data_IF_435530771528
#
_entry.id   IF_435530771528
#
_cell.length_a   1.000
_cell.length_b   1.000
_cell.length_c   1.000
_cell.angle_alpha   90.00
_cell.angle_beta   90.00
_cell.angle_gamma   90.00
#
_symmetry.space_group_name_H-M   'P 1'
#
loop_
_entity.id
_entity.type
_entity.pdbx_description
1 polymer ?
#
# COMPACT_ATOMS: atom_id res chain seq x y z
N UNK A 1 -3.52 6.62 7.83
CA UNK A 1 -4.50 6.41 6.98
C UNK A 1 -4.25 7.73 6.43
N UNK A 2 -4.43 7.20 4.91
CA UNK A 2 -4.34 7.95 3.83
C UNK A 2 -5.55 8.89 4.17
N UNK A 3 -5.26 10.56 4.11
CA UNK A 3 -6.68 11.02 4.23
C UNK A 3 -6.53 11.83 2.87
N UNK A 4 -7.71 12.10 2.22
CA UNK A 4 -7.96 12.93 1.47
C UNK A 4 -7.04 14.81 1.81
N UNK A 5 -6.28 15.36 0.79
CA UNK A 5 -5.73 16.66 0.79
C UNK A 5 -6.82 17.44 -0.17
N UNK A 6 -7.08 18.55 0.10
CA UNK A 6 -7.42 19.63 -1.23
C UNK A 6 -6.47 19.75 -2.11
N UNK A 7 -6.86 19.90 -3.75
CA UNK A 7 -5.86 20.04 -4.96
C UNK A 7 -6.18 21.79 -4.82
N UNK A 8 -4.78 22.26 -4.65
CA UNK A 8 -4.82 23.87 -4.83
C UNK A 8 -4.12 24.47 -5.71
N UNK A 9 -3.43 23.33 -6.27
CA UNK A 9 -2.87 23.51 -7.81
C UNK A 9 -0.90 24.01 -7.45
N UNK A 10 -0.56 23.48 -6.58
CA UNK A 10 0.61 23.62 -6.12
C UNK A 10 1.69 22.74 -7.15
N UNK A 11 2.87 23.39 -6.95
CA UNK A 11 3.68 22.92 -7.45
C UNK A 11 4.14 21.38 -6.49
N UNK A 12 4.38 21.65 -5.43
CA UNK A 12 4.78 20.59 -4.27
C UNK A 12 3.75 19.60 -4.19
N UNK A 13 2.12 19.62 -4.33
CA UNK A 13 1.35 18.94 -4.40
C UNK A 13 1.67 17.99 -5.08
N UNK A 14 1.73 18.64 -6.65
CA UNK A 14 2.15 17.85 -7.92
C UNK A 14 2.99 16.96 -7.66
N UNK A 15 4.48 17.26 -7.25
CA UNK A 15 5.58 16.41 -6.77
C UNK A 15 5.16 15.74 -5.60
N UNK A 16 4.30 15.37 -4.67
CA UNK A 16 4.19 14.34 -3.68
C UNK A 16 3.34 13.88 -4.60
N UNK A 17 2.40 13.79 -5.41
CA UNK A 17 1.84 12.56 -6.24
C UNK A 17 2.65 11.84 -7.21
N UNK A 18 3.63 12.64 -7.60
CA UNK A 18 4.61 11.87 -8.85
C UNK A 18 5.19 11.40 -8.35
N UNK A 19 6.19 11.36 -7.01
CA UNK A 19 7.13 10.83 -6.37
C UNK A 19 6.01 9.52 -5.62
N UNK A 20 4.96 9.30 -5.69
CA UNK A 20 4.75 8.11 -4.99
C UNK A 20 4.44 6.83 -5.33
N UNK A 21 4.88 6.10 -4.90
CA UNK A 21 5.97 4.77 -5.66
C UNK A 21 4.21 3.59 -5.85
N UNK A 22 3.14 4.22 -4.76
CA UNK A 22 1.99 2.86 -4.93
C UNK A 22 0.67 3.91 -5.68
N UNK A 23 1.29 5.19 -6.13
CA UNK A 23 0.63 6.22 -6.56
C UNK A 23 -0.84 6.96 -6.05
N UNK A 24 -1.64 7.37 -6.73
CA UNK A 24 -2.27 8.53 -6.05
C UNK A 24 -3.66 8.75 -6.68
N UNK A 25 -5.00 9.18 -6.32
CA UNK A 25 -6.14 8.77 -6.39
C UNK A 25 -6.59 10.52 -6.70
N UNK A 26 -7.41 10.77 -7.78
CA UNK A 26 -7.61 12.14 -7.44
C UNK A 26 -9.46 12.02 -7.32
N UNK A 27 -10.15 13.28 -6.94
CA UNK A 27 -11.63 12.99 -6.58
C UNK A 27 -12.04 14.57 -7.50
N UNK A 28 -12.84 14.71 -8.31
CA UNK A 28 -13.44 16.13 -9.07
C UNK A 28 -14.75 16.63 -8.29
N UNK A 29 -14.71 17.50 -8.75
CA UNK A 29 -16.04 18.46 -8.49
C UNK A 29 -17.09 17.62 -7.61
N UNK A 30 -17.74 16.60 -8.52
CA UNK A 30 -19.19 15.57 -8.63
C UNK A 30 -18.97 14.82 -7.73
N UNK A 31 -17.71 14.82 -7.03
CA UNK A 31 -17.45 13.75 -5.83
C UNK A 31 -16.86 12.48 -6.75
N UNK A 32 -16.45 11.96 -7.68
CA UNK A 32 -16.14 10.78 -8.79
C UNK A 32 -14.63 11.29 -8.55
N UNK A 33 -14.39 9.47 -8.25
CA UNK A 33 -12.98 9.42 -7.89
C UNK A 33 -12.21 8.46 -9.38
N UNK A 34 -11.17 8.81 -9.27
CA UNK A 34 -10.32 7.98 -10.28
C UNK A 34 -10.22 6.99 -10.31
N UNK A 35 -9.54 6.40 -11.32
CA UNK A 35 -8.77 4.63 -10.95
C UNK A 35 -7.45 5.28 -9.95
N UNK A 36 -6.48 4.00 -9.68
CA UNK A 36 -5.22 4.47 -8.75
C UNK A 36 -4.43 5.02 -10.01
N UNK A 37 -3.76 6.48 -10.70
CA UNK A 37 -3.04 6.97 -11.24
C UNK A 37 -1.29 6.61 -10.53
N UNK A 38 -0.92 5.87 -11.52
CA UNK A 38 0.96 6.19 -11.62
C UNK A 38 1.81 7.26 -11.86
N UNK A 39 2.65 7.39 -11.62
CA UNK A 39 3.56 8.22 -12.39
C UNK A 39 4.08 7.96 -13.66
N UNK A 40 4.07 6.48 -13.51
CA UNK A 40 4.15 5.37 -15.07
C UNK A 40 3.96 5.72 -16.15
N UNK A 41 2.26 5.66 -15.78
CA UNK A 41 1.00 6.15 -16.49
C UNK A 41 0.92 7.50 -17.21
N UNK A 42 1.56 8.30 -17.03
CA UNK A 42 2.00 9.49 -17.34
C UNK A 42 3.65 9.39 -18.66
N UNK A 43 3.58 10.98 -19.41
CA UNK A 43 4.84 11.09 -20.09
C UNK A 43 5.65 11.55 -19.03
N UNK A 44 5.13 12.23 -18.13
CA UNK A 44 5.65 13.83 -17.96
C UNK A 44 4.60 14.31 -17.00
N UNK A 45 5.53 15.07 -15.71
CA UNK A 45 4.32 16.24 -14.50
C UNK A 45 3.69 16.77 -15.27
N UNK A 46 3.77 17.27 -16.65
CA UNK A 46 2.47 18.24 -16.82
C UNK A 46 1.32 17.36 -17.75
N UNK A 47 1.75 16.31 -18.19
CA UNK A 47 0.73 15.19 -18.61
C UNK A 47 -0.29 15.05 -17.31
N UNK A 48 0.19 15.00 -16.01
CA UNK A 48 -0.16 14.63 -14.74
C UNK A 48 -1.37 15.79 -14.30
N UNK A 49 -0.64 16.96 -14.58
CA UNK A 49 -1.22 18.62 -14.43
C UNK A 49 -2.66 18.86 -15.14
N UNK A 50 -2.20 18.30 -16.70
CA UNK A 50 -3.44 18.11 -17.42
C UNK A 50 -4.44 17.64 -17.29
N UNK A 51 -4.24 16.41 -16.68
CA UNK A 51 -5.33 15.41 -16.39
C UNK A 51 -6.04 15.65 -15.36
N UNK A 52 -5.72 16.59 -14.37
CA UNK A 52 -5.86 16.93 -12.71
C UNK A 52 -7.10 18.15 -13.31
N UNK A 53 -6.70 18.96 -14.16
CA UNK A 53 -6.78 19.71 -14.76
C UNK A 53 -8.70 19.65 -15.49
N UNK A 54 -7.66 19.24 -16.45
CA UNK A 54 -9.18 18.36 -17.28
C UNK A 54 -10.45 17.52 -17.18
N UNK A 55 -10.23 17.05 -15.70
CA UNK A 55 -11.37 16.46 -14.71
C UNK A 55 -12.13 16.93 -13.57
N UNK A 56 -11.62 18.50 -13.19
CA UNK A 56 -12.17 19.22 -12.63
C UNK A 56 -11.51 19.21 -11.07
N UNK A 57 -10.08 17.98 -11.06
CA UNK A 57 -10.55 17.46 -9.24
C UNK A 57 -9.98 18.17 -8.78
N UNK A 58 -10.36 18.18 -7.27
CA UNK A 58 -10.85 19.40 -6.35
C UNK A 58 -10.07 18.71 -5.20
N UNK A 59 -9.67 17.26 -5.00
CA UNK A 59 -8.91 16.80 -3.91
C UNK A 59 -7.90 15.22 -4.34
N UNK A 60 -6.77 15.14 -3.82
CA UNK A 60 -6.33 13.89 -4.25
C UNK A 60 -5.81 13.19 -2.97
N UNK A 61 -5.34 11.95 -2.79
CA UNK A 61 -5.47 11.09 -1.82
C UNK A 61 -3.71 10.43 -2.34
N UNK A 62 -2.55 10.27 -1.55
CA UNK A 62 -1.80 9.33 -1.54
C UNK A 62 -2.00 8.14 -1.07
N UNK A 63 -1.99 7.24 -2.21
CA UNK A 63 -2.13 5.89 -1.59
C UNK A 63 -0.67 5.36 -0.70
N UNK A 64 -1.10 5.04 0.83
CA UNK A 64 0.06 4.70 1.44
C UNK A 64 0.87 3.64 1.03
N UNK A 65 1.68 3.34 1.50
CA UNK A 65 2.53 2.45 1.55
C UNK A 65 2.58 1.51 2.43
N UNK A 66 1.39 0.44 2.09
CA UNK A 66 1.32 -0.80 3.34
C UNK A 66 2.11 -1.69 2.91
N UNK A 67 3.27 -1.61 3.88
CA UNK A 67 4.23 -3.16 3.22
C UNK A 67 3.63 -4.44 3.05
N UNK A 68 2.63 -4.91 3.75
CA UNK A 68 2.10 -6.30 3.61
C UNK A 68 0.68 -6.16 2.34
N UNK A 69 0.30 -4.66 1.69
CA UNK A 69 -0.59 -4.95 0.22
C UNK A 69 -0.07 -6.21 -0.80
N UNK A 70 1.05 -6.36 -0.63
CA UNK A 70 1.28 -7.29 -2.07
C UNK A 70 0.91 -8.62 -1.62
N UNK A 71 1.30 -9.24 -0.06
CA UNK A 71 0.56 -10.13 0.41
C UNK A 71 -0.56 -10.54 0.68
N UNK A 72 -1.40 -9.49 0.91
CA UNK A 72 -2.35 -9.21 0.88
C UNK A 72 -3.32 -9.40 -0.84
N UNK A 73 -3.09 -8.90 -1.86
CA UNK A 73 -3.13 -9.19 -2.90
C UNK A 73 -3.34 -10.80 -3.48
N UNK A 74 -1.69 -11.00 -3.15
CA UNK A 74 -1.39 -12.31 -3.33
C UNK A 74 -2.65 -14.00 -2.76
N UNK A 75 -2.83 -12.89 -1.39
CA UNK A 75 -3.90 -13.69 -0.59
C UNK A 75 -4.89 -14.03 -1.45
N UNK A 76 -5.82 -12.73 -1.50
CA UNK A 76 -7.00 -12.80 -2.42
C UNK A 76 -6.62 -13.29 -3.56
N UNK A 77 -5.92 -13.08 -4.34
CA UNK A 77 -6.07 -13.38 -5.98
C UNK A 77 -5.98 -15.47 -5.56
N UNK A 78 -4.92 -16.09 -4.99
CA UNK A 78 -4.73 -17.24 -4.76
C UNK A 78 -5.65 -18.24 -3.58
N UNK A 79 -6.31 -17.50 -2.81
CA UNK A 79 -6.45 -18.53 -1.54
C UNK A 79 -5.05 -18.98 -0.95
N UNK A 80 -3.83 -18.98 -1.50
CA UNK A 80 -2.85 -19.20 -0.64
C UNK A 80 -2.63 -19.31 1.14
N UNK A 81 -2.83 -19.73 2.27
CA UNK A 81 -2.63 -19.88 3.67
C UNK A 81 -1.27 -18.99 3.79
N UNK A 82 -1.83 -17.88 4.75
CA UNK A 82 -0.04 -16.87 5.17
C UNK A 82 -0.31 -16.88 6.29
N UNK A 83 1.77 -16.93 6.62
CA UNK A 83 2.23 -17.35 7.92
C UNK A 83 2.33 -16.04 8.66
N UNK A 84 1.93 -16.53 9.67
CA UNK A 84 1.89 -14.94 10.91
C UNK A 84 2.71 -15.11 12.23
N UNK A 85 3.55 -14.50 12.86
CA UNK A 85 3.88 -14.66 13.67
C UNK A 85 3.79 -12.73 14.93
N UNK A 86 4.18 -12.97 15.88
CA UNK A 86 4.46 -12.30 17.18
C UNK A 86 6.08 -11.61 17.43
N UNK A 87 6.30 -10.85 16.77
CA UNK A 87 7.75 -9.91 17.09
C UNK A 87 8.19 -10.57 18.59
N UNK A 88 7.60 -10.63 19.40
CA UNK A 88 8.26 -10.85 20.25
C UNK A 88 8.28 -12.55 20.47
N UNK A 89 7.20 -13.51 19.77
CA UNK A 89 7.91 -14.78 19.83
C UNK A 89 9.28 -15.57 19.60
N UNK A 90 9.76 -16.17 20.29
CA UNK A 90 10.89 -16.77 20.03
C UNK A 90 11.05 -16.79 18.65
N UNK A 91 12.10 -16.83 18.13
CA UNK A 91 12.63 -17.54 16.76
C UNK A 91 12.30 -19.16 16.35
N UNK A 92 12.34 -19.66 17.66
CA UNK A 92 12.40 -21.05 17.35
C UNK A 92 10.72 -21.64 16.62
N UNK A 93 9.92 -21.11 16.37
CA UNK A 93 8.56 -21.56 15.27
C UNK A 93 8.64 -20.89 14.26
N UNK A 94 7.94 -21.57 13.09
CA UNK A 94 8.07 -21.33 11.78
C UNK A 94 6.75 -19.96 11.30
N UNK A 95 6.29 -19.89 12.76
CA UNK A 95 5.00 -18.89 12.98
C UNK A 95 3.48 -19.99 12.35
N UNK A 96 2.55 -19.45 12.64
CA UNK A 96 0.94 -19.99 12.66
C UNK A 96 0.88 -19.37 11.18
N UNK A 97 0.55 -20.55 10.80
CA UNK A 97 -0.24 -20.85 9.48
C UNK A 97 -2.09 -20.49 9.48
N UNK A 98 -2.51 -19.72 8.84
CA UNK A 98 -3.91 -19.15 8.77
C UNK A 98 -4.63 -18.89 7.24
N UNK A 99 -5.83 -19.37 6.92
CA UNK A 99 -6.68 -18.69 5.67
C UNK A 99 -7.12 -17.44 5.81
N UNK A 100 -7.06 -17.25 7.36
CA UNK A 100 -7.97 -15.88 7.61
C UNK A 100 -7.03 -14.94 8.23
N UNK A 101 -6.23 -14.13 7.64
CA UNK A 101 -5.81 -13.74 8.62
C UNK A 101 -6.41 -11.84 8.79
N UNK A 102 -5.96 -12.13 10.13
CA UNK A 102 -6.41 -10.38 10.94
C UNK A 102 -5.21 -9.54 10.39
N UNK A 103 -5.91 -8.60 9.82
CA UNK A 103 -4.82 -7.40 9.13
C UNK A 103 -4.53 -6.66 10.34
N UNK A 104 -5.33 -6.38 11.06
CA UNK A 104 -5.21 -5.46 12.22
C UNK A 104 -4.43 -5.98 13.38
N UNK A 105 -3.83 -7.20 13.58
CA UNK A 105 -3.27 -7.56 14.35
C UNK A 105 -1.95 -6.60 14.85
N UNK A 106 -1.91 -6.13 16.01
CA UNK A 106 -0.44 -5.25 15.91
C UNK A 106 0.16 -6.24 16.84
N UNK A 107 2.20 -5.54 16.35
CA UNK A 107 2.87 -6.40 16.49
C UNK A 107 3.25 -8.15 16.09
N UNK A 108 2.71 -8.01 14.80
CA UNK A 108 3.32 -9.31 14.32
C UNK A 108 3.71 -9.64 12.99
N UNK A 109 4.34 -10.08 12.03
CA UNK A 109 4.90 -9.56 11.17
C UNK A 109 3.72 -11.41 10.32
N UNK A 110 3.87 -10.49 8.90
CA UNK A 110 3.41 -11.48 7.56
C UNK A 110 4.52 -12.08 6.97
N UNK A 111 4.20 -13.53 6.59
CA UNK A 111 4.98 -13.98 5.39
C UNK A 111 3.89 -14.73 4.41
N UNK A 112 4.32 -14.89 3.14
CA UNK A 112 3.43 -16.20 2.26
C UNK A 112 4.40 -17.41 2.58
N UNK A 113 5.55 -17.29 2.84
CA UNK A 113 6.05 -18.55 3.58
C UNK A 113 6.76 -18.85 5.01
N UNK A 114 7.11 -19.91 5.50
CA UNK A 114 7.09 -19.95 7.09
C UNK A 114 8.64 -19.41 7.39
N UNK A 115 8.37 -18.88 8.25
CA UNK A 115 9.63 -18.09 8.70
C UNK A 115 10.63 -18.83 9.46
N UNK A 116 11.82 -18.73 9.21
CA UNK A 116 13.74 -18.94 9.71
C UNK A 116 13.23 -19.34 10.93
N UNK A 117 13.33 -20.58 11.25
CA UNK A 117 13.38 -20.87 13.12
C UNK A 117 15.23 -20.71 12.69
N UNK A 118 15.27 -20.53 13.77
CA UNK A 118 17.12 -20.24 14.60
C UNK A 118 16.43 -21.16 15.53
N UNK A 119 17.45 -22.52 15.02
CA UNK A 119 18.56 -23.47 16.07
C UNK A 119 19.63 -22.89 16.59
N UNK A 120 19.02 -21.90 17.64
CA UNK A 120 20.64 -21.57 18.19
C UNK A 120 21.26 -23.08 18.64
N UNK A 121 22.31 -23.66 18.37
CA UNK A 121 22.94 -24.60 18.24
C UNK A 121 23.43 -24.69 20.08
N UNK A 122 22.93 -24.90 20.91
CA UNK A 122 23.79 -25.02 22.16
C UNK A 122 25.05 -25.93 21.97
N UNK A 123 26.07 -25.23 21.99
CA UNK A 123 27.30 -25.61 22.39
C UNK A 123 27.45 -25.66 23.30
#
# INVERSE_FOLDING_TARGET
MADWKAWIGTKEQLQEMTMSEDGFIVKNILGTESPVLKVTDFDSDEHVLEYINNNDSTHYLIVECDSLRNIKIRQAETGQPIWYRSIFSPKRSPGTQTCFPNWYMKDVEYSLKPFDVTTDSIE
#
